data_IF_897955569038
#
_entry.id   IF_897955569038
#
_cell.length_a   1.000
_cell.length_b   1.000
_cell.length_c   1.000
_cell.angle_alpha   90.00
_cell.angle_beta   90.00
_cell.angle_gamma   90.00
#
_symmetry.space_group_name_H-M   'P 1'
#
loop_
_entity.id
_entity.type
_entity.pdbx_description
1 polymer ?
#
# COMPACT_ATOMS: atom_id res chain seq x y z
N UNK A 1 -4.42 14.21 -8.57
CA UNK A 1 -5.81 14.05 -8.64
C UNK A 1 -6.05 12.67 -7.21
N UNK A 2 -4.60 12.39 -5.94
CA UNK A 2 -4.89 12.21 -5.06
C UNK A 2 -5.29 12.94 -4.20
N UNK A 3 -5.22 14.36 -4.13
CA UNK A 3 -5.26 15.61 -3.35
C UNK A 3 -6.92 15.79 -3.70
N UNK A 4 -7.15 15.20 -4.77
CA UNK A 4 -8.56 15.67 -4.83
C UNK A 4 -9.58 14.15 -4.29
N UNK A 5 -9.01 13.27 -4.22
CA UNK A 5 -9.81 12.10 -3.76
C UNK A 5 -9.57 11.67 -1.98
N UNK A 6 -8.55 12.43 -1.55
CA UNK A 6 -8.82 12.52 0.27
C UNK A 6 -10.17 13.75 0.20
N UNK A 7 -9.90 14.80 -0.14
CA UNK A 7 -10.84 15.81 -0.07
C UNK A 7 -12.51 15.23 -0.66
N UNK A 8 -12.84 14.24 -1.33
CA UNK A 8 -14.00 13.32 -1.32
C UNK A 8 -14.44 12.90 0.01
N UNK A 9 -13.53 12.61 0.80
CA UNK A 9 -13.88 11.59 1.59
C UNK A 9 -14.27 10.15 1.48
N UNK A 10 -13.57 9.80 0.18
CA UNK A 10 -13.89 8.20 -0.67
C UNK A 10 -12.34 7.49 -0.33
N UNK A 11 -12.90 6.88 1.03
CA UNK A 11 -11.53 5.87 1.62
C UNK A 11 -11.52 4.90 0.48
N UNK A 12 -12.29 4.25 0.08
CA UNK A 12 -12.04 3.21 -0.94
C UNK A 12 -11.22 3.61 -2.36
N UNK A 13 -11.53 4.67 -2.95
CA UNK A 13 -10.80 5.51 -3.54
C UNK A 13 -9.44 5.58 -3.63
N UNK A 14 -9.10 6.12 -2.07
CA UNK A 14 -8.02 6.59 -1.48
C UNK A 14 -7.12 5.53 -1.31
N UNK A 15 -8.01 4.68 -0.78
CA UNK A 15 -6.76 2.91 -0.39
C UNK A 15 -6.76 2.12 -1.76
N UNK A 16 -7.57 2.19 -2.86
CA UNK A 16 -7.13 1.78 -4.26
C UNK A 16 -5.90 2.71 -4.95
N UNK A 17 -5.71 4.58 -4.72
CA UNK A 17 -4.37 4.57 -5.02
C UNK A 17 -3.55 4.24 -4.39
N UNK A 18 -3.48 3.85 -2.92
CA UNK A 18 -2.09 3.33 -1.94
C UNK A 18 -1.64 2.26 -2.61
N UNK A 19 -2.81 0.93 -2.72
CA UNK A 19 -2.49 -0.34 -3.77
C UNK A 19 -1.75 -0.12 -4.94
N UNK A 20 -2.37 0.92 -5.87
CA UNK A 20 -1.62 1.21 -7.37
C UNK A 20 -0.23 1.72 -7.16
N UNK A 21 -0.13 2.43 -6.01
CA UNK A 21 1.68 3.05 -5.78
C UNK A 21 2.66 1.94 -5.12
N UNK A 22 1.61 0.73 -4.52
CA UNK A 22 2.33 -0.36 -3.70
C UNK A 22 2.83 -1.69 -4.90
N UNK A 23 2.05 -1.60 -6.01
CA UNK A 23 2.51 -2.05 -7.57
C UNK A 23 3.23 -1.34 -8.18
N UNK A 24 3.24 -0.05 -8.55
CA UNK A 24 4.51 0.36 -8.93
C UNK A 24 5.63 0.71 -8.08
N UNK A 25 6.11 0.39 -6.95
CA UNK A 25 7.17 0.19 -6.30
C UNK A 25 7.68 -0.59 -6.55
N UNK A 26 6.87 -2.06 -6.15
CA UNK A 26 7.09 -3.41 -6.72
C UNK A 26 7.45 -3.32 -7.98
N UNK A 27 7.50 -3.11 -9.04
CA UNK A 27 8.02 -3.35 -10.26
C UNK A 27 8.95 -2.48 -10.44
N UNK A 28 9.49 -1.57 -9.58
CA UNK A 28 10.54 -0.67 -9.22
C UNK A 28 11.94 -1.35 -8.63
N UNK A 29 11.11 -2.62 -7.96
CA UNK A 29 12.21 -3.41 -7.07
C UNK A 29 11.95 -2.22 -5.57
N UNK A 30 11.34 -1.63 -5.48
CA UNK A 30 11.66 -0.29 -4.12
C UNK A 30 10.64 -1.67 -3.19
N UNK A 31 11.34 -2.38 -2.67
CA UNK A 31 10.82 -3.10 -1.59
C UNK A 31 10.13 -2.56 -0.33
N UNK A 32 11.00 -1.21 -0.09
CA UNK A 32 10.55 -0.55 1.39
C UNK A 32 9.29 -0.07 1.07
N UNK A 33 9.18 0.94 0.10
CA UNK A 33 8.51 1.47 -0.38
C UNK A 33 7.23 0.78 -0.91
N UNK A 34 7.02 -0.26 -1.18
CA UNK A 34 6.10 -0.86 -1.88
C UNK A 34 5.40 -2.01 -0.38
N UNK A 35 6.35 -2.53 0.41
CA UNK A 35 5.95 -3.22 2.01
C UNK A 35 5.35 -2.29 2.84
N UNK A 36 5.60 -0.64 2.63
CA UNK A 36 4.80 0.26 3.79
C UNK A 36 3.68 0.59 2.84
N UNK A 37 3.52 0.29 1.58
CA UNK A 37 2.08 0.87 1.05
C UNK A 37 1.03 -0.25 1.29
N UNK A 38 1.79 -1.36 0.80
CA UNK A 38 0.99 -2.84 1.88
C UNK A 38 0.29 -2.68 2.85
N UNK A 39 1.27 -2.39 3.54
CA UNK A 39 0.91 -2.33 5.45
C UNK A 39 -0.36 -1.07 5.37
N UNK A 40 -0.11 -0.08 4.41
CA UNK A 40 -0.99 1.37 4.42
C UNK A 40 -2.36 0.76 4.05
N UNK A 41 -2.37 0.52 3.00
CA UNK A 41 -3.35 -0.15 2.58
C UNK A 41 -4.32 -1.25 3.08
N UNK A 42 -3.64 -2.63 3.91
CA UNK A 42 -4.22 -3.53 4.25
C UNK A 42 -4.85 -2.54 5.84
N UNK A 43 -3.97 -1.69 6.33
CA UNK A 43 -4.47 -1.27 7.83
C UNK A 43 -5.72 -0.23 7.63
N UNK A 44 -5.83 0.64 6.32
CA UNK A 44 -6.81 1.17 5.92
C UNK A 44 -8.08 0.61 6.00
N UNK A 45 -8.13 -0.24 4.95
CA UNK A 45 -8.80 -1.73 4.64
C UNK A 45 -9.70 -2.50 5.82
N UNK A 46 -8.78 -2.72 6.77
CA UNK A 46 -9.22 -3.48 7.94
C UNK A 46 -9.78 -2.56 8.84
N UNK A 47 -9.66 -0.92 8.81
CA UNK A 47 -10.43 0.03 10.04
C UNK A 47 -11.51 0.64 9.55
N UNK A 48 -11.50 0.35 8.39
CA UNK A 48 -13.23 0.85 7.41
C UNK A 48 -13.93 -0.25 7.49
N UNK A 49 -13.47 -1.30 7.27
CA UNK A 49 -14.57 -2.37 7.22
C UNK A 49 -14.77 -3.14 5.71
N UNK A 50 -13.73 -2.32 5.18
CA UNK A 50 -13.70 -2.71 3.36
C UNK A 50 -12.73 -3.94 2.85
N UNK A 51 -13.69 -5.06 2.11
CA UNK A 51 -12.74 -5.76 1.40
C UNK A 51 -11.88 -5.48 0.45
N UNK A 52 -10.73 -6.17 0.20
CA UNK A 52 -10.38 -6.22 -1.17
C UNK A 52 -10.98 -6.89 -2.09
N UNK A 53 -11.55 -6.43 -3.29
CA UNK A 53 -11.84 -7.74 -4.46
C UNK A 53 -10.59 -9.05 -4.66
N UNK A 54 -11.35 -9.94 -4.82
CA UNK A 54 -10.60 -11.32 -4.94
C UNK A 54 -9.74 -10.86 -6.26
N UNK A 55 -10.24 -10.27 -7.33
CA UNK A 55 -8.55 -9.86 -8.74
C UNK A 55 -7.51 -9.16 -7.73
N UNK A 56 -8.51 -8.32 -7.42
CA UNK A 56 -7.06 -6.77 -6.72
C UNK A 56 -5.72 -7.35 -5.82
N UNK A 57 -6.44 -8.17 -4.90
CA UNK A 57 -5.77 -8.78 -4.25
C UNK A 57 -4.74 -9.55 -4.61
N UNK A 58 -5.38 -10.92 -5.67
CA UNK A 58 -4.32 -11.60 -6.20
C UNK A 58 -3.60 -10.58 -7.15
N UNK A 59 -3.79 -9.78 -8.02
CA UNK A 59 -2.74 -8.78 -8.85
C UNK A 59 -1.69 -7.76 -7.76
N UNK A 60 -2.13 -7.84 -6.35
CA UNK A 60 -1.61 -7.31 -5.36
C UNK A 60 -0.27 -8.29 -4.90
N UNK A 61 -0.85 -9.22 -4.48
CA UNK A 61 0.39 -10.46 -3.98
C UNK A 61 0.69 -10.99 -5.18
N UNK A 62 0.68 -11.13 -6.28
CA UNK A 62 1.69 -11.30 -7.08
C UNK A 62 2.38 -10.46 -7.43
N UNK A 63 2.44 -9.28 -7.46
CA UNK A 63 2.88 -7.87 -7.48
C UNK A 63 4.46 -7.63 -6.26
N UNK A 64 3.75 -7.93 -5.04
CA UNK A 64 4.47 -7.90 -3.76
C UNK A 64 5.58 -9.19 -3.84
N UNK A 65 5.43 -10.25 -3.91
CA UNK A 65 5.99 -11.49 -4.45
C UNK A 65 7.54 -11.12 -4.67
N UNK A 66 7.58 -10.61 -5.57
CA UNK A 66 8.32 -9.93 -6.28
C UNK A 66 9.98 -9.43 -5.32
N UNK A 67 9.54 -8.69 -4.55
CA UNK A 67 10.19 -7.76 -3.86
C UNK A 67 10.24 -8.15 -2.61
N UNK A 68 9.14 -8.76 -1.64
CA UNK A 68 8.94 -9.67 -0.57
C UNK A 68 10.24 -10.85 0.27
N UNK A 69 11.45 -10.32 -0.69
CA UNK A 69 12.39 -11.16 0.16
C UNK A 69 13.83 -10.39 -0.52
N UNK A 70 13.47 -8.96 -0.26
CA UNK A 70 14.59 -7.84 -1.12
C UNK A 70 14.20 -7.22 0.19
N UNK A 71 15.36 -6.33 0.63
CA UNK A 71 16.48 -6.87 0.23
C UNK A 71 16.69 -8.22 1.37
N UNK A 72 15.81 -8.05 2.60
CA UNK A 72 15.62 -9.62 3.36
C UNK A 72 14.03 -9.22 3.88
N UNK A 73 13.60 -10.63 4.57
CA UNK A 73 12.31 -10.73 5.20
C UNK A 73 12.05 -9.93 6.29
N UNK A 74 13.15 -9.57 6.97
CA UNK A 74 12.84 -8.59 8.49
C UNK A 74 12.65 -7.23 7.78
N UNK A 75 13.44 -6.64 6.98
CA UNK A 75 13.12 -5.50 6.91
C UNK A 75 11.99 -5.56 6.07
N UNK A 76 11.34 -6.49 5.19
CA UNK A 76 9.92 -6.11 4.95
C UNK A 76 9.07 -6.09 5.67
N UNK A 77 8.96 -6.86 6.63
CA UNK A 77 8.09 -7.03 7.82
C UNK A 77 8.14 -5.44 8.69
N UNK A 78 9.14 -5.45 8.98
CA UNK A 78 9.37 -3.94 9.53
C UNK A 78 8.69 -2.85 8.55
N UNK A 79 8.70 -2.53 7.23
CA UNK A 79 8.47 -1.58 6.64
C UNK A 79 7.14 -2.07 6.09
N UNK A 80 6.09 -3.32 6.61
CA UNK A 80 4.48 -3.65 6.43
C UNK A 80 4.37 -2.98 7.52
N UNK A 81 4.95 -3.32 8.99
CA UNK A 81 4.43 -2.69 10.43
C UNK A 81 3.94 -1.08 10.46
N UNK A 82 5.44 -0.57 9.85
CA UNK A 82 5.80 0.78 9.91
C UNK A 82 4.22 1.53 9.04
N UNK A 83 3.97 0.79 7.75
CA UNK A 83 3.31 0.95 6.93
C UNK A 83 1.57 1.30 7.97
N UNK A 84 1.60 0.13 8.03
CA UNK A 84 0.21 -0.08 9.06
C UNK A 84 -0.31 1.20 10.05
N UNK A 85 1.01 1.74 10.14
CA UNK A 85 0.28 2.72 11.39
C UNK A 85 0.36 4.44 10.86
N UNK A 86 0.47 3.99 8.95
CA UNK A 86 0.03 5.68 8.55
C UNK A 86 -1.67 6.15 8.35
N UNK A 87 -1.86 7.16 8.33
CA UNK A 87 -2.85 7.61 8.51
C UNK A 87 -3.05 7.44 6.08
N UNK A 88 -3.79 7.51 5.75
CA UNK A 88 -4.09 7.88 4.67
C UNK A 88 -3.27 8.70 3.47
N UNK A 89 -3.53 10.11 4.03
CA UNK A 89 -2.58 11.14 4.31
C UNK A 89 -1.08 10.88 4.28
N UNK A 90 -0.46 10.37 4.71
CA UNK A 90 0.68 9.94 5.26
C UNK A 90 1.12 8.96 4.26
N UNK A 91 0.61 7.90 3.92
CA UNK A 91 0.95 7.05 2.92
C UNK A 91 1.06 7.58 1.68
N UNK A 92 0.00 8.22 1.43
CA UNK A 92 -0.07 9.27 -0.34
C UNK A 92 1.36 10.44 -0.12
N UNK A 93 1.49 11.07 0.92
CA UNK A 93 2.77 12.03 1.20
C UNK A 93 4.03 10.88 1.34
N UNK A 94 4.06 9.87 1.40
CA UNK A 94 5.53 9.18 1.25
C UNK A 94 5.54 8.23 0.07
N UNK A 95 4.28 8.09 -0.85
CA UNK A 95 4.43 7.98 -2.15
C UNK A 95 4.44 8.64 -3.17
N UNK A 96 4.31 9.73 -2.75
CA UNK A 96 4.85 10.65 -3.88
C UNK A 96 6.33 11.89 -3.35
N UNK A 97 6.93 10.86 -2.90
CA UNK A 97 8.52 11.09 -2.24
C UNK A 97 9.18 11.04 -3.21
#
# INVERSE_FOLDING_TARGET
HAATTLALGDVDLSVNMIETFCLVFAEQEDASRAARMLGASSATRRGAEIPIAAPDAEWLEHSVRKVRDLPDPETWRTNVAAGSEFTLQDALYDALR
#
